data_IF_363486671854
#
_entry.id   IF_363486671854
#
_cell.length_a   1.000
_cell.length_b   1.000
_cell.length_c   1.000
_cell.angle_alpha   90.00
_cell.angle_beta   90.00
_cell.angle_gamma   90.00
#
_symmetry.space_group_name_H-M   'P 1'
#
loop_
_entity.id
_entity.type
_entity.pdbx_description
1 polymer ?
#
# COMPACT_ATOMS: atom_id res chain seq x y z
N UNK A 1 -16.76 24.95 3.10
CA UNK A 1 -16.71 26.46 4.27
C UNK A 1 -15.66 26.60 5.22
N UNK A 2 -15.30 27.86 5.26
CA UNK A 2 -14.30 27.84 6.22
C UNK A 2 -14.73 28.32 7.50
N UNK A 3 -15.21 27.35 8.48
CA UNK A 3 -15.69 27.82 9.69
C UNK A 3 -14.53 28.60 10.64
N UNK A 4 -15.30 29.53 10.98
CA UNK A 4 -14.89 30.87 11.85
C UNK A 4 -13.60 29.82 12.85
N UNK A 5 -12.68 30.86 12.97
CA UNK A 5 -11.47 30.83 14.06
C UNK A 5 -12.27 30.26 15.68
N UNK A 6 -11.83 29.09 16.40
CA UNK A 6 -12.41 29.15 17.55
C UNK A 6 -11.48 28.93 18.74
N UNK A 7 -11.61 29.96 19.22
CA UNK A 7 -10.31 30.36 20.44
C UNK A 7 -10.38 29.03 21.56
N UNK A 8 -9.89 27.80 21.13
CA UNK A 8 -10.38 27.03 22.27
C UNK A 8 -8.84 26.42 22.39
N UNK A 9 -7.97 26.34 23.59
CA UNK A 9 -7.10 25.60 23.52
C UNK A 9 -6.70 24.40 23.95
N UNK A 10 -7.82 24.02 23.92
CA UNK A 10 -7.74 22.09 23.59
C UNK A 10 -7.60 21.58 22.16
N UNK A 11 -7.69 22.90 20.82
CA UNK A 11 -7.64 22.66 19.76
C UNK A 11 -6.35 22.75 19.05
N UNK A 12 -5.25 23.65 19.97
CA UNK A 12 -4.17 24.45 19.43
C UNK A 12 -3.11 23.07 18.72
N UNK A 13 -3.17 22.05 19.28
CA UNK A 13 -2.31 21.30 18.63
C UNK A 13 -2.76 20.25 17.78
N UNK A 14 -3.80 20.42 17.19
CA UNK A 14 -4.76 19.82 16.10
C UNK A 14 -5.13 21.23 15.25
N UNK A 15 -4.11 21.79 15.04
CA UNK A 15 -4.40 23.23 14.16
C UNK A 15 -5.98 23.62 14.33
N UNK A 16 -6.10 24.31 15.42
CA UNK A 16 -7.03 24.60 15.96
C UNK A 16 -8.97 23.98 15.15
N UNK A 17 -8.84 23.30 14.72
CA UNK A 17 -10.20 22.09 14.47
C UNK A 17 -10.80 21.61 15.36
N UNK A 18 -12.15 21.54 15.27
CA UNK A 18 -13.16 20.59 16.45
C UNK A 18 -13.07 19.20 15.77
N UNK A 19 -12.86 18.35 16.88
CA UNK A 19 -13.31 16.73 16.70
C UNK A 19 -14.77 16.85 16.75
N UNK A 20 -14.92 15.44 16.01
CA UNK A 20 -15.96 15.04 15.94
C UNK A 20 -16.38 13.51 15.59
N UNK A 21 -17.69 12.99 15.67
CA UNK A 21 -17.95 11.45 14.91
C UNK A 21 -18.79 11.93 13.83
N UNK A 22 -18.25 11.08 12.65
CA UNK A 22 -18.69 11.68 11.40
C UNK A 22 -19.53 9.59 10.83
N UNK A 23 -20.26 9.83 10.34
CA UNK A 23 -20.64 7.73 10.02
C UNK A 23 -20.34 8.15 8.08
N UNK A 24 -20.13 7.28 7.23
CA UNK A 24 -19.63 7.05 5.93
C UNK A 24 -20.19 5.73 5.51
N UNK A 25 -21.17 6.20 4.86
CA UNK A 25 -22.19 4.66 3.98
C UNK A 25 -21.81 4.64 2.29
N UNK A 26 -21.73 3.71 2.13
CA UNK A 26 -21.89 3.01 0.71
C UNK A 26 -22.61 1.55 0.41
N UNK A 27 -23.44 2.13 -0.71
CA UNK A 27 -23.54 0.97 -0.98
C UNK A 27 -23.34 0.31 -2.73
N UNK A 28 -23.41 -0.64 -2.40
CA UNK A 28 -22.62 -1.14 -4.09
C UNK A 28 -23.13 -2.70 -4.26
N UNK A 29 -23.28 -3.21 -5.70
CA UNK A 29 -23.52 -4.40 -5.74
C UNK A 29 -22.11 -5.53 -6.63
N UNK A 30 -21.94 -6.78 -6.18
CA UNK A 30 -21.22 -7.55 -6.67
C UNK A 30 -21.83 -8.57 -7.55
N UNK A 31 -21.29 -9.05 -8.75
CA UNK A 31 -21.84 -10.29 -9.45
C UNK A 31 -21.30 -11.08 -8.90
N UNK A 32 -22.14 -12.71 -8.91
CA UNK A 32 -22.15 -14.29 -8.77
C UNK A 32 -20.57 -14.34 -9.10
N UNK A 33 -20.44 -14.16 -10.48
CA UNK A 33 -19.11 -15.20 -10.57
C UNK A 33 -17.74 -14.68 -10.76
N UNK A 34 -18.24 -13.83 -9.55
CA UNK A 34 -16.90 -12.87 -9.02
C UNK A 34 -16.05 -13.86 -7.64
N UNK A 35 -17.33 -14.36 -7.00
CA UNK A 35 -17.00 -15.55 -5.93
C UNK A 35 -16.43 -16.25 -6.04
N UNK A 36 -16.36 -17.02 -7.26
CA UNK A 36 -15.68 -18.59 -7.63
C UNK A 36 -14.14 -18.53 -7.41
N UNK A 37 -13.73 -19.16 -6.40
CA UNK A 37 -12.27 -19.32 -6.38
C UNK A 37 -12.13 -17.75 -6.69
N UNK A 38 -12.31 -17.16 -5.66
CA UNK A 38 -11.48 -15.68 -5.43
C UNK A 38 -11.98 -15.38 -4.01
N UNK A 39 -10.96 -14.98 -2.92
CA UNK A 39 -11.12 -13.84 -1.65
C UNK A 39 -11.74 -12.63 -1.94
N UNK A 40 -12.25 -12.12 -1.12
CA UNK A 40 -12.70 -10.21 -0.88
C UNK A 40 -12.10 -9.91 -0.11
N UNK A 41 -11.27 -9.07 -0.03
CA UNK A 41 -10.81 -8.44 0.89
C UNK A 41 -10.83 -6.95 1.09
N UNK A 42 -11.87 -6.52 1.91
CA UNK A 42 -11.86 -4.79 2.35
C UNK A 42 -10.52 -4.30 2.71
N UNK A 43 -9.83 -3.19 2.19
CA UNK A 43 -8.99 -2.87 3.18
C UNK A 43 -8.94 -1.38 3.05
N UNK A 44 -8.67 -0.67 4.29
CA UNK A 44 -8.79 0.69 4.83
C UNK A 44 -7.18 1.19 4.52
N UNK A 45 -6.76 1.79 3.66
CA UNK A 45 -5.31 2.18 4.04
C UNK A 45 -4.61 3.58 5.07
N UNK A 46 -5.94 4.07 5.15
CA UNK A 46 -6.14 4.86 6.75
C UNK A 46 -7.17 6.08 6.82
N UNK A 47 -7.42 5.63 7.94
CA UNK A 47 -8.93 6.58 8.51
C UNK A 47 -8.70 7.02 10.08
N UNK A 48 -8.83 8.63 9.52
CA UNK A 48 -9.00 9.36 11.07
C UNK A 48 -9.87 9.61 11.84
N UNK A 49 -10.16 9.27 13.01
CA UNK A 49 -9.37 7.98 13.82
C UNK A 49 -10.66 7.14 14.02
N UNK A 50 -10.42 5.64 15.11
CA UNK A 50 -11.41 5.63 15.75
C UNK A 50 -12.31 4.20 14.99
N UNK A 51 -12.07 3.93 13.75
CA UNK A 51 -13.08 3.73 13.27
C UNK A 51 -13.61 2.60 13.27
N UNK A 52 -14.63 2.39 13.28
CA UNK A 52 -15.38 1.15 13.70
C UNK A 52 -16.41 0.85 12.01
N UNK A 53 -15.93 -0.38 11.98
CA UNK A 53 -16.83 -0.87 10.47
C UNK A 53 -17.56 -1.67 10.82
N UNK A 54 -18.67 -1.72 9.99
CA UNK A 54 -19.89 -2.70 9.59
C UNK A 54 -19.94 -3.42 7.75
N UNK A 55 -20.64 -4.28 7.65
CA UNK A 55 -20.79 -4.71 6.46
C UNK A 55 -22.38 -5.49 6.62
N UNK A 56 -23.04 -4.94 5.83
CA UNK A 56 -24.37 -5.80 5.65
C UNK A 56 -24.98 -6.25 7.41
N UNK A 57 -24.85 -4.79 8.16
CA UNK A 57 -25.14 -5.04 9.68
C UNK A 57 -23.99 -5.84 10.34
N UNK A 58 -23.57 -6.61 10.17
CA UNK A 58 -22.43 -7.10 10.74
C UNK A 58 -21.28 -6.34 11.38
N UNK A 59 -20.85 -6.16 12.79
CA UNK A 59 -19.95 -5.35 12.85
C UNK A 59 -18.44 -6.36 12.45
N UNK A 60 -17.39 -5.81 12.33
CA UNK A 60 -16.15 -6.20 11.44
C UNK A 60 -14.94 -6.24 12.37
N UNK A 61 -15.01 -4.79 12.89
CA UNK A 61 -14.41 -4.38 13.74
C UNK A 61 -13.76 -3.41 14.11
N UNK A 62 -12.84 -2.95 14.91
CA UNK A 62 -11.96 -1.55 15.17
C UNK A 62 -10.68 -1.14 14.77
N UNK A 63 -10.20 -0.15 14.75
CA UNK A 63 -9.30 0.48 14.50
C UNK A 63 -8.81 1.92 14.93
N UNK A 64 -7.60 1.59 15.69
CA UNK A 64 -7.32 2.94 16.99
C UNK A 64 -6.33 3.69 15.84
N UNK A 65 -5.87 3.33 15.03
CA UNK A 65 -4.77 4.61 14.48
C UNK A 65 -4.98 5.27 12.95
N UNK A 66 -4.84 6.52 13.24
CA UNK A 66 -5.09 6.89 11.79
C UNK A 66 -4.31 6.54 10.98
N UNK A 67 -2.92 6.29 11.27
CA UNK A 67 -1.95 5.96 10.22
C UNK A 67 -1.89 4.85 9.58
N UNK A 68 -2.55 3.66 9.92
CA UNK A 68 -2.11 2.16 9.75
C UNK A 68 -3.16 1.49 8.65
N UNK A 69 -2.84 0.95 7.94
CA UNK A 69 -3.41 0.30 6.79
C UNK A 69 -4.10 -1.09 7.98
N UNK A 70 -5.25 -1.27 7.63
CA UNK A 70 -6.42 -2.61 7.94
C UNK A 70 -7.21 -3.15 6.87
N UNK A 71 -7.26 -4.65 7.41
CA UNK A 71 -8.42 -5.38 6.51
C UNK A 71 -9.15 -6.05 6.60
N UNK A 72 -10.52 -6.43 6.21
CA UNK A 72 -11.05 -7.48 6.52
C UNK A 72 -11.33 -8.64 5.40
N UNK A 73 -11.00 -10.12 5.52
CA UNK A 73 -11.88 -10.88 4.58
C UNK A 73 -13.73 -11.20 5.06
N UNK A 74 -13.75 -10.50 3.87
CA UNK A 74 -15.79 -10.61 3.81
C UNK A 74 -15.95 -11.00 2.29
N UNK A 75 -15.06 -12.22 2.58
CA UNK A 75 -15.87 -13.22 1.16
C UNK A 75 -17.12 -13.84 1.43
N UNK A 76 -17.35 -14.56 2.62
CA UNK A 76 -18.42 -15.02 3.35
C UNK A 76 -19.68 -13.88 3.66
N UNK A 77 -19.88 -13.01 3.62
CA UNK A 77 -20.18 -11.34 4.86
C UNK A 77 -21.01 -10.78 3.41
N UNK A 78 -20.35 -10.94 2.19
CA UNK A 78 -20.96 -9.92 1.02
C UNK A 78 -22.23 -10.64 0.46
N UNK A 79 -23.25 -9.62 0.01
CA UNK A 79 -24.29 -10.14 -0.92
C UNK A 79 -23.52 -10.42 -2.35
N UNK A 80 -24.28 -11.41 -3.04
CA UNK A 80 -23.52 -11.84 -4.69
C UNK A 80 -24.98 -11.76 -5.47
N UNK A 81 -24.55 -11.57 -6.51
CA UNK A 81 -25.68 -11.27 -7.40
C UNK A 81 -27.38 -11.18 -6.94
N UNK A 82 -28.01 -11.72 -7.09
CA UNK A 82 -29.49 -12.02 -6.59
C UNK A 82 -30.14 -11.61 -5.33
N UNK A 83 -28.59 -12.13 -4.26
CA UNK A 83 -28.78 -11.99 -2.54
C UNK A 83 -29.39 -10.56 -2.28
N UNK A 84 -28.69 -9.41 -3.10
CA UNK A 84 -28.85 -7.97 -2.97
C UNK A 84 -27.59 -7.02 -2.98
N UNK A 85 -28.10 -5.72 -2.43
CA UNK A 85 -27.14 -5.03 -2.05
C UNK A 85 -26.16 -5.01 -1.04
N UNK A 86 -25.02 -4.27 -1.32
CA UNK A 86 -24.03 -4.64 0.35
C UNK A 86 -24.38 -2.97 0.72
N UNK A 87 -23.58 -2.83 2.09
CA UNK A 87 -24.09 -1.81 2.78
C UNK A 87 -22.79 -1.54 3.36
N UNK A 88 -21.52 -0.80 3.23
CA UNK A 88 -20.72 -0.54 4.36
C UNK A 88 -21.04 0.31 4.86
N UNK A 89 -20.92 0.68 6.02
CA UNK A 89 -20.67 1.37 7.30
C UNK A 89 -19.82 2.02 7.52
N UNK A 90 -19.16 2.79 7.83
CA UNK A 90 -18.08 3.69 8.84
C UNK A 90 -18.38 4.47 9.57
N UNK A 91 -17.81 4.16 11.03
CA UNK A 91 -18.09 4.81 11.65
C UNK A 91 -16.73 5.47 11.96
N UNK A 92 -16.54 7.07 11.77
CA UNK A 92 -14.80 7.68 12.85
C UNK A 92 -15.57 8.71 13.98
N UNK A 93 -14.58 8.49 14.92
CA UNK A 93 -14.32 9.32 16.27
C UNK A 93 -13.02 9.81 16.82
N UNK A 94 -12.87 10.98 16.41
CA UNK A 94 -11.77 11.98 16.75
C UNK A 94 -12.06 12.49 18.18
N UNK A 95 -13.21 12.22 18.77
CA UNK A 95 -12.93 13.15 19.83
C UNK A 95 -12.59 11.83 21.26
N UNK A 96 -12.10 10.98 21.13
CA UNK A 96 -11.18 10.19 21.85
C UNK A 96 -9.80 10.88 21.90
N UNK A 97 -9.36 11.76 21.25
CA UNK A 97 -7.95 12.57 21.59
C UNK A 97 -7.37 12.49 20.30
N UNK A 98 -6.25 13.43 20.27
CA UNK A 98 -4.92 12.71 18.70
C UNK A 98 -4.39 11.91 18.92
N UNK A 99 -3.52 11.49 18.04
CA UNK A 99 -2.72 10.64 17.87
C UNK A 99 -1.31 11.40 18.24
N UNK A 100 -0.65 12.28 17.49
CA UNK A 100 -0.05 13.17 17.58
C UNK A 100 0.08 14.37 17.57
N UNK A 101 0.93 15.32 17.82
CA UNK A 101 0.74 16.66 18.36
C UNK A 101 1.00 17.64 17.42
N UNK A 102 0.19 17.09 15.93
CA UNK A 102 -0.02 18.17 14.63
C UNK A 102 -1.04 17.84 14.65
N UNK A 103 -1.53 18.68 13.49
CA UNK A 103 -2.71 18.08 12.53
C UNK A 103 -3.22 17.04 12.05
N UNK A 104 -3.95 16.70 12.60
CA UNK A 104 -4.26 14.62 11.87
C UNK A 104 -5.17 15.22 11.08
N UNK A 105 -6.17 15.59 10.95
CA UNK A 105 -7.53 15.68 10.13
C UNK A 105 -8.10 14.72 10.62
N UNK A 106 -9.42 14.57 9.59
CA UNK A 106 -10.46 13.39 10.19
C UNK A 106 -11.26 12.97 9.23
N UNK A 107 -11.73 11.57 9.04
CA UNK A 107 -12.50 10.58 8.20
C UNK A 107 -11.64 9.84 7.58
N UNK A 108 -12.07 9.39 6.31
CA UNK A 108 -11.58 8.56 5.73
C UNK A 108 -10.65 9.12 4.92
N UNK A 109 -9.50 9.36 4.92
CA UNK A 109 -8.12 10.37 4.33
C UNK A 109 -7.52 9.73 2.96
N UNK A 110 -7.20 8.43 2.98
CA UNK A 110 -6.83 7.54 2.28
C UNK A 110 -7.69 6.33 1.63
N UNK A 111 -7.47 5.63 0.80
CA UNK A 111 -8.30 4.91 -0.31
C UNK A 111 -8.58 3.65 0.82
N UNK A 112 -10.29 3.74 0.22
CA UNK A 112 -10.92 1.88 0.21
C UNK A 112 -10.94 1.68 -1.16
N UNK A 113 -10.57 -0.24 -0.55
CA UNK A 113 -10.38 -0.74 -2.08
C UNK A 113 -11.48 -2.20 -1.15
N UNK A 114 -11.94 -3.01 -2.58
CA UNK A 114 -12.16 -4.18 -2.01
C UNK A 114 -11.64 -5.25 -3.52
N UNK A 115 -10.34 -5.62 -2.74
CA UNK A 115 -9.75 -6.71 -3.85
C UNK A 115 -9.78 -7.74 -3.93
N UNK A 116 -10.14 -8.46 -5.03
CA UNK A 116 -10.66 -9.57 -5.75
C UNK A 116 -9.28 -10.39 -5.72
N UNK A 117 -9.07 -11.39 -4.61
CA UNK A 117 -7.74 -11.91 -4.84
C UNK A 117 -7.80 -13.53 -5.42
N UNK A 118 -7.38 -14.03 -6.38
CA UNK A 118 -7.42 -15.78 -6.28
C UNK A 118 -7.10 -16.33 -5.08
N UNK A 119 -7.81 -17.75 -5.23
CA UNK A 119 -7.48 -18.69 -3.78
C UNK A 119 -5.90 -18.71 -4.17
N UNK A 120 -5.78 -19.32 -4.98
CA UNK A 120 -4.12 -19.39 -5.68
C UNK A 120 -3.64 -17.86 -5.91
N UNK A 121 -2.78 -17.46 -5.37
CA UNK A 121 -2.05 -16.46 -5.98
C UNK A 121 -0.39 -15.77 -5.17
N UNK A 122 -0.17 -15.03 -5.72
CA UNK A 122 1.21 -14.22 -5.81
C UNK A 122 1.05 -13.08 -4.59
N UNK A 123 1.43 -12.95 -2.96
CA UNK A 123 1.59 -11.97 -2.62
C UNK A 123 2.05 -10.77 -2.84
N UNK A 124 1.93 -9.46 -3.19
CA UNK A 124 2.31 -8.81 -3.80
C UNK A 124 3.27 -7.95 -2.40
N UNK A 125 3.22 -8.46 -1.30
CA UNK A 125 4.03 -7.80 -0.42
C UNK A 125 5.35 -8.12 -0.09
N UNK A 126 5.25 -10.07 -0.27
CA UNK A 126 6.23 -10.96 0.14
C UNK A 126 7.00 -10.62 -1.45
N UNK A 127 6.75 -10.17 -2.74
CA UNK A 127 7.30 -9.94 -4.06
C UNK A 127 8.48 -9.23 -3.67
N UNK A 128 9.74 -9.34 -3.88
CA UNK A 128 10.91 -8.25 -3.45
C UNK A 128 12.11 -8.99 -4.21
N UNK A 129 12.96 -7.75 -5.35
CA UNK A 129 13.43 -7.97 -6.12
C UNK A 129 14.85 -6.79 -5.33
N UNK A 130 15.90 -7.44 -4.81
CA UNK A 130 17.15 -6.42 -3.94
C UNK A 130 18.55 -6.81 -5.02
N UNK A 131 18.85 -5.77 -4.27
CA UNK A 131 20.33 -6.05 -4.75
C UNK A 131 21.31 -6.22 -3.91
N UNK A 132 22.19 -7.34 -3.78
CA UNK A 132 23.05 -8.20 -2.97
C UNK A 132 24.65 -7.05 -3.35
N UNK A 133 25.14 -7.36 -4.19
CA UNK A 133 26.32 -6.52 -4.48
C UNK A 133 26.33 -6.07 -6.17
N UNK A 134 27.31 -5.22 -6.28
CA UNK A 134 27.79 -4.77 -7.58
C UNK A 134 29.21 -5.29 -8.07
N UNK A 135 29.38 -5.93 -8.47
CA UNK A 135 30.80 -6.49 -8.37
C UNK A 135 31.09 -6.39 -10.16
N UNK A 136 32.50 -6.26 -10.35
CA UNK A 136 32.83 -6.14 -11.97
C UNK A 136 31.70 -5.99 -13.22
N UNK A 137 31.12 -4.75 -12.91
CA UNK A 137 30.25 -4.33 -13.65
C UNK A 137 28.20 -5.00 -13.49
N UNK A 138 28.66 -5.79 -12.86
CA UNK A 138 27.46 -6.94 -12.53
C UNK A 138 26.66 -6.94 -11.36
N UNK A 139 25.16 -6.75 -11.70
CA UNK A 139 24.56 -6.37 -10.25
C UNK A 139 24.33 -7.75 -9.55
N UNK A 140 24.68 -8.66 -8.76
CA UNK A 140 24.16 -9.73 -7.94
C UNK A 140 22.80 -9.37 -7.16
N UNK A 141 21.93 -9.91 -7.64
CA UNK A 141 20.30 -9.60 -7.83
C UNK A 141 19.66 -10.64 -6.80
N UNK A 142 19.10 -10.53 -5.80
CA UNK A 142 18.33 -11.45 -5.36
C UNK A 142 16.49 -11.31 -5.34
N UNK A 143 15.58 -11.92 -5.61
CA UNK A 143 14.27 -12.38 -5.74
C UNK A 143 13.66 -12.89 -4.81
N UNK A 144 12.80 -12.92 -4.46
CA UNK A 144 11.85 -13.16 -3.41
C UNK A 144 10.42 -13.25 -3.82
N UNK A 145 9.46 -14.20 -3.79
CA UNK A 145 7.87 -13.96 -3.84
C UNK A 145 7.47 -14.68 -3.06
N UNK A 146 6.39 -15.17 -2.36
CA UNK A 146 5.49 -15.66 -1.84
C UNK A 146 4.33 -16.35 -2.63
N UNK A 147 3.86 -17.30 -2.71
CA UNK A 147 2.34 -18.20 -3.25
C UNK A 147 1.69 -18.53 -1.71
N UNK A 148 0.19 -18.05 -2.12
CA UNK A 148 -0.60 -18.04 -0.82
C UNK A 148 -1.50 -19.60 -1.60
N UNK A 149 -1.57 -20.63 -1.13
CA UNK A 149 -3.18 -21.17 -1.46
C UNK A 149 -3.88 -21.21 -0.49
N UNK A 150 -5.14 -20.31 -0.64
CA UNK A 150 -6.43 -20.11 0.15
C UNK A 150 -7.53 -21.30 -0.63
N UNK A 151 -7.59 -22.18 -1.64
CA UNK A 151 -8.08 -22.77 -2.21
C UNK A 151 -7.72 -24.48 -0.75
N UNK A 152 -9.02 -25.76 -1.34
CA UNK A 152 -8.81 -26.56 -0.27
C UNK A 152 -7.77 -27.98 -1.34
N UNK A 153 -7.76 -27.69 -2.17
CA UNK A 153 -6.72 -29.20 -2.94
C UNK A 153 -5.10 -28.15 -2.58
N UNK A 154 -4.30 -29.48 -2.79
CA UNK A 154 -2.89 -29.32 -2.68
C UNK A 154 -2.12 -28.92 -4.47
N UNK A 155 -1.74 -27.64 -4.69
CA UNK A 155 -1.36 -27.57 -5.93
C UNK A 155 0.32 -27.71 -6.11
N UNK A 156 0.78 -27.87 -7.78
CA UNK A 156 1.75 -28.16 -7.92
C UNK A 156 2.03 -26.94 -8.97
N UNK A 157 2.96 -25.69 -8.00
CA UNK A 157 3.48 -24.35 -8.78
C UNK A 157 5.12 -24.56 -9.45
N UNK A 158 5.19 -23.68 -9.98
CA UNK A 158 6.27 -23.02 -10.55
C UNK A 158 6.73 -21.66 -11.31
N UNK A 159 6.38 -20.65 -10.06
CA UNK A 159 5.98 -18.54 -10.75
C UNK A 159 7.44 -18.74 -11.28
N UNK A 160 7.32 -17.60 -12.17
CA UNK A 160 8.31 -17.17 -12.95
C UNK A 160 8.09 -15.59 -12.66
N UNK A 161 9.52 -15.19 -12.65
CA UNK A 161 9.48 -13.78 -12.71
C UNK A 161 10.20 -13.02 -14.12
N UNK A 162 10.10 -12.10 -14.55
CA UNK A 162 10.31 -11.19 -15.76
C UNK A 162 10.96 -10.19 -14.96
N UNK A 163 12.24 -9.30 -15.35
CA UNK A 163 13.06 -8.54 -14.79
C UNK A 163 13.81 -8.12 -16.30
N UNK A 164 13.45 -7.18 -16.83
CA UNK A 164 13.69 -6.53 -17.93
C UNK A 164 14.14 -7.05 -19.35
N UNK A 165 13.25 -8.30 -19.22
CA UNK A 165 12.68 -9.38 -20.77
C UNK A 165 13.59 -10.44 -20.24
N UNK A 166 14.38 -10.65 -19.02
CA UNK A 166 15.07 -11.98 -18.63
C UNK A 166 14.10 -12.71 -17.98
N UNK A 167 13.30 -14.22 -18.36
CA UNK A 167 12.59 -14.86 -17.61
C UNK A 167 13.38 -15.49 -16.87
N UNK A 168 13.14 -15.53 -15.56
CA UNK A 168 13.79 -16.20 -14.24
C UNK A 168 12.63 -17.46 -14.27
N UNK A 169 12.76 -18.84 -14.26
CA UNK A 169 11.73 -19.92 -14.14
C UNK A 169 12.48 -20.17 -12.27
N UNK A 170 11.45 -19.93 -11.41
CA UNK A 170 11.37 -20.97 -9.97
C UNK A 170 11.22 -21.90 -9.83
N UNK A 171 11.71 -22.54 -8.80
CA UNK A 171 12.05 -24.09 -8.27
C UNK A 171 10.18 -24.75 -8.74
N UNK A 172 9.96 -25.61 -9.04
CA UNK A 172 8.25 -26.77 -8.69
C UNK A 172 8.28 -26.45 -7.23
N UNK A 173 7.44 -26.63 -6.81
CA UNK A 173 6.76 -26.58 -5.25
C UNK A 173 5.47 -27.08 -5.17
N UNK A 174 5.12 -28.17 -4.30
CA UNK A 174 3.84 -28.47 -3.98
C UNK A 174 3.46 -27.41 -2.77
N UNK A 175 2.09 -26.45 -3.00
CA UNK A 175 1.60 -25.63 -1.90
C UNK A 175 0.34 -26.06 -1.39
N UNK A 176 0.14 -26.71 0.06
CA UNK A 176 -0.82 -27.24 0.20
C UNK A 176 -2.23 -26.35 0.43
N UNK A 177 -3.43 -26.74 0.62
CA UNK A 177 -4.29 -26.13 1.01
C UNK A 177 -3.81 -25.03 2.47
N UNK A 178 -4.45 -23.61 2.43
CA UNK A 178 -4.52 -22.65 3.88
C UNK A 178 -2.70 -22.76 3.62
N UNK A 179 -1.83 -22.41 3.04
CA UNK A 179 -0.54 -22.51 2.98
C UNK A 179 -0.38 -21.94 2.19
N UNK A 180 1.19 -21.22 2.88
CA UNK A 180 2.43 -19.83 2.12
C UNK A 180 3.22 -20.61 1.63
N UNK A 181 3.72 -20.06 0.74
CA UNK A 181 5.52 -20.99 0.20
C UNK A 181 6.18 -19.97 -0.47
N UNK A 182 7.64 -19.66 0.09
CA UNK A 182 8.56 -18.67 -0.53
C UNK A 182 9.09 -19.29 -1.59
N UNK A 183 9.17 -18.64 -2.38
CA UNK A 183 10.29 -19.11 -3.54
C UNK A 183 11.35 -17.55 -3.35
N UNK A 184 12.50 -18.13 -3.65
CA UNK A 184 13.96 -17.47 -3.56
C UNK A 184 15.15 -17.57 -4.86
N UNK A 185 15.26 -16.78 -5.42
CA UNK A 185 16.16 -17.15 -6.71
C UNK A 185 17.31 -15.89 -6.22
N UNK A 186 18.66 -16.62 -6.89
CA UNK A 186 19.42 -15.73 -7.40
C UNK A 186 20.30 -15.25 -9.06
N UNK A 187 20.03 -14.02 -8.86
CA UNK A 187 20.45 -13.67 -10.37
C UNK A 187 21.42 -12.38 -10.95
N UNK A 188 22.60 -13.46 -11.92
CA UNK A 188 23.40 -12.36 -12.04
C UNK A 188 22.90 -10.96 -13.21
N UNK A 189 22.68 -9.93 -13.03
CA UNK A 189 22.05 -8.76 -14.13
C UNK A 189 23.44 -8.10 -14.67
N UNK A 190 23.69 -7.96 -16.12
CA UNK A 190 24.84 -7.59 -16.71
C UNK A 190 24.86 -6.32 -16.76
N UNK A 191 25.81 -5.03 -16.87
CA UNK A 191 25.99 -3.89 -16.80
C UNK A 191 24.92 -2.92 -16.92
N UNK A 192 24.06 -2.98 -15.48
CA UNK A 192 22.85 -2.14 -15.43
C UNK A 192 22.90 -0.91 -14.97
N UNK A 193 22.04 -0.16 -15.28
CA UNK A 193 21.94 1.52 -15.17
C UNK A 193 21.49 1.30 -13.30
N UNK A 194 22.60 1.96 -12.96
CA UNK A 194 22.41 2.11 -11.29
C UNK A 194 21.09 3.35 -10.68
N UNK A 195 20.62 3.24 -10.30
CA UNK A 195 19.66 4.09 -9.91
C UNK A 195 20.38 5.07 -8.55
N UNK A 196 20.05 6.72 -8.58
CA UNK A 196 20.03 7.18 -7.73
C UNK A 196 19.57 8.50 -7.88
N UNK A 197 19.14 9.21 -6.89
CA UNK A 197 18.55 10.63 -7.30
C UNK A 197 18.49 11.20 -8.08
N UNK A 198 19.66 11.36 -8.75
CA UNK A 198 20.11 12.43 -10.19
C UNK A 198 20.05 11.53 -11.63
N UNK A 199 19.67 10.19 -11.25
CA UNK A 199 19.42 9.37 -12.41
C UNK A 199 18.28 8.51 -11.39
N UNK A 200 17.13 8.59 -11.57
CA UNK A 200 16.31 7.64 -10.72
C UNK A 200 15.70 6.70 -11.68
N UNK A 201 16.41 5.78 -12.33
CA UNK A 201 16.45 5.07 -13.41
C UNK A 201 15.73 3.54 -12.54
N UNK A 202 14.07 3.02 -13.28
CA UNK A 202 13.62 2.05 -12.66
C UNK A 202 13.29 0.68 -13.73
N UNK A 203 13.56 -0.37 -13.01
CA UNK A 203 13.51 -1.44 -14.03
C UNK A 203 12.12 -2.21 -13.44
N UNK A 204 11.27 -2.98 -14.27
CA UNK A 204 9.89 -3.50 -13.82
C UNK A 204 10.10 -4.85 -13.83
N UNK A 205 9.99 -5.24 -12.82
CA UNK A 205 9.62 -6.97 -12.16
C UNK A 205 8.50 -7.34 -12.87
N UNK A 206 8.08 -8.20 -13.11
CA UNK A 206 6.77 -8.95 -13.10
C UNK A 206 6.89 -10.64 -12.60
N UNK A 207 6.35 -11.05 -11.32
CA UNK A 207 5.99 -12.13 -10.84
C UNK A 207 4.71 -12.59 -11.67
N UNK A 208 4.91 -13.83 -12.16
CA UNK A 208 3.27 -14.33 -12.79
C UNK A 208 3.39 -15.85 -12.71
N UNK A 209 2.20 -16.35 -12.09
CA UNK A 209 1.39 -17.37 -11.44
C UNK A 209 0.15 -17.55 -12.34
N UNK A 210 0.18 -18.45 -12.95
CA UNK A 210 -1.18 -18.44 -14.02
C UNK A 210 -1.89 -17.62 -14.52
N UNK A 211 -2.94 -17.14 -14.24
CA UNK A 211 -3.78 -15.71 -14.22
C UNK A 211 -3.33 -14.54 -13.12
N UNK A 212 -2.61 -14.73 -12.65
CA UNK A 212 -1.55 -13.77 -11.49
C UNK A 212 -1.12 -13.09 -11.82
N UNK A 213 -0.44 -12.13 -11.68
CA UNK A 213 0.13 -10.98 -12.11
C UNK A 213 0.47 -10.23 -11.37
N UNK A 214 1.93 -9.66 -10.80
CA UNK A 214 2.48 -8.64 -9.91
C UNK A 214 3.19 -7.85 -10.56
N UNK A 215 3.27 -6.54 -10.63
CA UNK A 215 4.12 -5.89 -11.42
C UNK A 215 4.80 -4.69 -10.48
N UNK A 216 6.23 -4.82 -10.17
CA UNK A 216 6.99 -3.75 -8.88
C UNK A 216 8.00 -2.79 -9.76
N UNK A 217 7.85 -2.09 -9.75
CA UNK A 217 9.09 -0.80 -10.79
C UNK A 217 9.96 -1.11 -9.05
N UNK A 218 11.66 -1.33 -9.71
CA UNK A 218 12.52 -1.01 -8.53
C UNK A 218 14.07 -0.72 -9.08
N UNK A 219 15.09 0.01 -8.44
CA UNK A 219 16.48 0.64 -8.97
C UNK A 219 16.85 -0.51 -7.92
N UNK A 220 18.35 -0.60 -9.00
CA UNK A 220 19.06 -1.44 -8.83
C UNK A 220 20.52 -0.66 -8.48
N UNK A 221 20.89 0.07 -6.82
CA UNK A 221 21.40 0.41 -6.27
C UNK A 221 22.19 -0.04 -4.94
N UNK A 222 23.71 0.33 -4.53
CA UNK A 222 23.87 -0.26 -3.30
C UNK A 222 23.67 1.18 -2.05
N UNK A 223 23.12 0.79 -0.95
CA UNK A 223 24.04 1.39 0.21
C UNK A 223 24.71 0.74 1.40
N UNK A 224 25.71 2.29 1.70
CA UNK A 224 26.31 0.97 3.08
C UNK A 224 26.60 2.98 4.01
N UNK A 225 26.91 2.76 5.00
CA UNK A 225 27.59 3.32 6.02
C UNK A 225 28.28 3.56 7.19
N UNK A 226 29.79 3.70 6.89
CA UNK A 226 30.64 3.62 8.22
C UNK A 226 30.85 5.02 8.61
N UNK A 227 32.06 4.99 9.48
CA UNK A 227 32.67 6.45 10.11
C UNK A 227 32.88 7.50 9.43
N UNK A 228 32.95 7.09 7.92
CA UNK A 228 33.39 8.36 6.86
C UNK A 228 31.93 9.03 6.28
N UNK A 229 30.45 8.00 7.01
CA UNK A 229 29.31 8.55 6.43
C UNK A 229 28.64 7.80 5.54
N UNK A 230 27.43 7.98 4.85
CA UNK A 230 26.83 7.11 3.64
C UNK A 230 27.03 7.58 2.63
N UNK A 231 27.11 6.14 2.02
CA UNK A 231 27.76 5.72 0.45
C UNK A 231 26.29 4.97 0.00
N UNK A 232 26.41 6.04 -1.55
CA UNK A 232 25.45 5.43 -2.51
C UNK A 232 26.02 4.78 -3.71
N UNK A 233 26.14 4.06 -4.26
CA UNK A 233 26.68 2.64 -5.22
C UNK A 233 28.29 2.69 -5.08
N UNK A 234 28.51 3.13 -3.92
CA UNK A 234 30.45 2.73 -3.61
C UNK A 234 30.92 4.11 -3.49
N UNK A 235 30.20 5.19 -3.47
CA UNK A 235 30.36 6.52 -3.93
C UNK A 235 29.66 7.26 -2.26
N UNK A 236 30.79 8.09 -1.69
CA UNK A 236 30.49 9.00 -0.34
C UNK A 236 28.99 9.87 -0.83
N UNK A 237 28.26 9.95 -0.33
CA UNK A 237 26.86 10.52 -0.54
C UNK A 237 26.03 11.12 0.33
N UNK A 238 26.39 12.56 0.73
CA UNK A 238 25.67 13.80 1.52
C UNK A 238 23.96 13.63 1.29
N UNK A 239 23.46 13.30 2.31
CA UNK A 239 22.25 13.81 2.78
C UNK A 239 21.22 14.43 2.94
N UNK A 240 20.93 15.19 2.27
CA UNK A 240 20.44 16.55 2.39
C UNK A 240 18.13 16.05 2.86
N UNK A 241 17.98 15.86 3.92
CA UNK A 241 16.65 15.65 4.45
C UNK A 241 16.26 16.72 4.89
N UNK A 242 14.72 16.51 4.26
CA UNK A 242 13.25 17.58 5.27
C UNK A 242 12.78 16.34 6.13
N UNK A 243 12.39 17.20 6.80
CA UNK A 243 10.93 16.43 7.62
C UNK A 243 9.89 16.65 7.38
N UNK A 244 8.64 15.88 6.67
CA UNK A 244 7.30 16.64 6.39
C UNK A 244 6.04 16.07 6.99
N UNK A 245 5.21 16.68 7.22
CA UNK A 245 3.82 15.96 7.73
C UNK A 245 3.19 15.70 6.34
N UNK A 246 2.13 15.01 6.44
CA UNK A 246 1.30 14.44 5.61
C UNK A 246 -0.13 15.55 5.02
N UNK A 247 0.27 16.77 5.75
CA UNK A 247 -1.00 17.44 5.57
C UNK A 247 -0.61 18.82 4.67
N UNK A 248 -1.54 19.17 3.81
CA UNK A 248 -1.42 20.41 2.83
C UNK A 248 -2.38 21.67 2.85
N UNK A 249 -1.58 22.91 3.32
CA UNK A 249 -2.59 23.99 3.75
C UNK A 249 -3.03 23.56 2.54
N UNK A 250 -4.56 23.97 3.41
CA UNK A 250 -5.74 24.55 2.23
C UNK A 250 -6.48 23.05 2.03
N UNK A 251 -6.26 22.00 2.18
CA UNK A 251 -6.83 20.31 1.77
C UNK A 251 -7.02 19.97 2.72
N UNK A 252 -5.88 20.06 3.70
CA UNK A 252 -6.16 18.88 4.86
C UNK A 252 -5.38 17.37 4.63
N UNK A 253 -5.57 16.94 4.66
CA UNK A 253 -4.48 15.32 4.76
C UNK A 253 -5.01 13.98 3.68
N UNK A 254 -6.42 15.08 3.24
CA UNK A 254 -6.87 13.88 2.04
C UNK A 254 -5.86 14.41 0.98
N UNK A 255 -4.71 13.95 0.64
CA UNK A 255 -4.06 14.85 -0.57
C UNK A 255 -3.95 13.67 -1.78
N UNK A 256 -4.16 14.48 -2.86
CA UNK A 256 -4.44 13.40 -4.48
C UNK A 256 -3.33 13.55 -4.56
N UNK A 257 -2.80 12.78 -5.72
CA UNK A 257 -1.71 12.76 -6.36
C UNK A 257 -1.07 13.70 -7.00
N UNK A 258 -1.86 14.58 -7.53
CA UNK A 258 -1.60 16.07 -8.20
C UNK A 258 -0.81 16.76 -6.82
N UNK A 259 -1.33 17.00 -5.69
CA UNK A 259 -0.59 17.73 -4.68
C UNK A 259 0.39 17.24 -4.32
N UNK A 260 0.82 15.78 -4.05
CA UNK A 260 1.83 14.94 -3.60
C UNK A 260 2.90 15.44 -5.08
N UNK A 261 2.73 15.41 -6.21
CA UNK A 261 3.13 15.77 -6.77
C UNK A 261 3.92 16.95 -6.88
N UNK A 262 3.26 18.01 -6.80
CA UNK A 262 3.79 19.39 -6.54
C UNK A 262 4.22 19.88 -5.39
N UNK A 263 4.25 18.49 -4.39
CA UNK A 263 4.90 19.04 -2.85
C UNK A 263 6.54 18.75 -3.07
N UNK A 264 6.64 17.68 -3.62
CA UNK A 264 7.91 16.63 -3.93
C UNK A 264 9.09 18.01 -4.80
N UNK A 265 8.89 18.22 -6.14
CA UNK A 265 9.87 19.07 -6.73
C UNK A 265 10.08 20.60 -5.82
N UNK A 266 9.05 20.60 -5.11
CA UNK A 266 9.25 22.27 -4.83
C UNK A 266 9.47 22.12 -3.20
N UNK A 267 9.77 20.52 -2.50
CA UNK A 267 10.98 20.83 -1.44
C UNK A 267 12.35 20.74 -1.93
N UNK A 268 12.77 21.81 -2.24
CA UNK A 268 13.91 22.43 -3.27
C UNK A 268 15.15 21.62 -2.59
N UNK A 269 15.27 20.15 -2.17
CA UNK A 269 15.84 18.99 -1.60
C UNK A 269 16.00 17.86 -1.87
N UNK A 270 16.77 17.26 -2.76
CA UNK A 270 16.46 15.59 -3.56
C UNK A 270 16.11 14.78 -2.27
N UNK A 271 14.56 14.78 -2.68
CA UNK A 271 13.85 13.38 -1.65
C UNK A 271 14.44 12.41 -1.94
N UNK A 272 15.18 11.65 -1.76
CA UNK A 272 15.81 10.96 -2.30
C UNK A 272 15.23 9.49 -1.87
N UNK A 273 13.68 9.28 -1.05
CA UNK A 273 13.10 8.29 -0.41
C UNK A 273 11.82 8.53 -0.35
N UNK A 274 11.21 8.10 -1.27
CA UNK A 274 9.42 8.24 -1.37
C UNK A 274 8.96 6.32 -2.10
N UNK A 275 8.88 5.79 -1.31
CA UNK A 275 7.93 4.04 -2.88
C UNK A 275 6.50 4.41 -2.88
N UNK A 276 6.36 4.06 -4.04
CA UNK A 276 5.20 4.48 -4.71
C UNK A 276 4.64 2.54 -4.97
N UNK A 277 3.44 2.34 -4.70
CA UNK A 277 2.50 1.27 -5.54
C UNK A 277 1.11 2.14 -5.63
N UNK A 278 0.45 1.05 -6.88
CA UNK A 278 -0.42 1.57 -7.26
C UNK A 278 -1.55 0.27 -7.33
N UNK A 279 -2.63 0.65 -6.95
CA UNK A 279 -3.90 -0.51 -6.57
C UNK A 279 -5.25 -0.01 -7.14
N UNK A 280 -6.36 -0.14 -7.42
CA UNK A 280 -7.44 -0.23 -8.10
C UNK A 280 -8.44 0.29 -7.50
N UNK A 281 -9.06 1.63 -7.91
CA UNK A 281 -9.54 2.75 -6.97
C UNK A 281 -10.84 2.31 -6.79
N UNK A 282 -11.42 2.29 -5.48
CA UNK A 282 -12.79 2.57 -4.82
C UNK A 282 -13.04 4.33 -5.13
N UNK A 283 -13.10 5.34 -5.37
CA UNK A 283 -13.29 7.04 -5.16
C UNK A 283 -14.46 6.88 -4.64
N UNK A 284 -14.68 7.18 -3.28
CA UNK A 284 -15.91 7.89 -2.55
C UNK A 284 -15.76 9.36 -3.37
N UNK A 285 -16.31 9.27 -3.82
CA UNK A 285 -17.03 10.51 -4.73
C UNK A 285 -18.34 10.82 -4.19
N UNK A 286 -18.44 11.76 -3.50
CA UNK A 286 -19.69 12.67 -2.63
C UNK A 286 -20.11 11.74 -1.69
N UNK A 287 -19.45 11.74 -0.49
CA UNK A 287 -19.56 11.96 0.60
C UNK A 287 -20.32 13.05 1.14
N UNK A 288 -21.72 13.77 1.34
CA UNK A 288 -22.11 14.60 2.26
C UNK A 288 -22.15 14.37 3.74
N UNK A 289 -21.44 15.40 4.06
CA UNK A 289 -21.72 15.49 6.07
C UNK A 289 -23.04 16.01 6.09
N UNK A 290 -23.52 15.26 6.58
CA UNK A 290 -25.23 15.33 7.54
C UNK A 290 -24.87 15.85 8.43
#
# INVERSE_FOLDING_TARGET
MLLPYEDNPANVMVGSKADGIAYYRKRFKIDDDIKQANRMILQFDGVMRMADIWLNGSYLGHNNSGYTMFAFDVTEMLYYGDEGDNILLVKVDTTSGSEGWWYEGAGIYKEVSLKIIPNLHLNEEDFYVYTKSFEDGNAQLGVEVSVTNDGDDTVLISPKINIAGTVIKLSEKMVAPLTTEIFTKEVVFDNPTLWSPENPYLYKATAVLENDKIVKNFGIRTFDYDEKGFFLNGEPYELHGVCEHQDFTGVGVALNKDIIHYKIPNCQINLDILGNSEKLDMVFDNVTIS
#
